data_IF_353786155993
#
_entry.id   IF_353786155993
#
_cell.length_a   1.000
_cell.length_b   1.000
_cell.length_c   1.000
_cell.angle_alpha   90.00
_cell.angle_beta   90.00
_cell.angle_gamma   90.00
#
_symmetry.space_group_name_H-M   'P 1'
#
loop_
_entity.id
_entity.type
_entity.pdbx_description
1 polymer ?
#
# COMPACT_ATOMS: atom_id res chain seq x y z
N UNK A 1 -23.67 7.42 13.62
CA UNK A 1 -23.17 8.17 12.47
C UNK A 1 -20.95 8.52 13.02
N UNK A 2 -21.41 9.11 14.15
CA UNK A 2 -20.07 9.64 14.68
C UNK A 2 -18.78 8.64 14.96
N UNK A 3 -19.20 7.42 15.27
CA UNK A 3 -18.15 6.07 15.21
C UNK A 3 -17.74 6.03 13.84
N UNK A 4 -18.65 5.57 13.18
CA UNK A 4 -18.51 4.91 11.58
C UNK A 4 -17.37 5.87 11.11
N UNK A 5 -17.63 7.77 11.15
CA UNK A 5 -16.45 8.49 11.18
C UNK A 5 -15.17 8.10 11.26
N UNK A 6 -14.81 7.92 12.95
CA UNK A 6 -14.42 7.77 13.59
C UNK A 6 -12.96 6.27 12.92
N UNK A 7 -13.93 5.42 12.77
CA UNK A 7 -13.70 4.45 12.16
C UNK A 7 -12.47 4.45 10.92
N UNK A 8 -13.48 5.15 9.58
CA UNK A 8 -12.87 5.60 8.88
C UNK A 8 -11.52 6.51 8.54
N UNK A 9 -11.74 7.77 9.16
CA UNK A 9 -10.77 8.51 9.43
C UNK A 9 -9.56 7.52 10.76
N UNK A 10 -9.91 6.71 11.36
CA UNK A 10 -8.39 5.69 11.67
C UNK A 10 -7.79 4.66 10.88
N UNK A 11 -9.11 4.10 9.91
CA UNK A 11 -8.13 3.28 8.86
C UNK A 11 -7.67 4.25 7.62
N UNK A 12 -8.19 5.15 7.18
CA UNK A 12 -7.26 5.69 6.19
C UNK A 12 -5.95 6.67 6.94
N UNK A 13 -5.97 7.09 7.92
CA UNK A 13 -4.53 7.99 8.66
C UNK A 13 -3.90 6.50 8.71
N UNK A 14 -3.82 5.29 9.56
CA UNK A 14 -2.90 4.36 9.70
C UNK A 14 -2.78 3.68 8.17
N UNK A 15 -3.60 3.94 7.00
CA UNK A 15 -2.75 3.55 5.81
C UNK A 15 -1.98 4.73 5.10
N UNK A 16 -2.55 5.69 5.49
CA UNK A 16 -1.36 7.07 4.80
C UNK A 16 -0.47 7.07 6.20
N UNK A 17 0.02 6.72 7.21
CA UNK A 17 1.35 6.85 7.66
C UNK A 17 2.24 5.09 6.85
N UNK A 18 1.29 4.54 6.49
CA UNK A 18 1.93 2.99 5.79
C UNK A 18 2.64 3.90 4.66
N UNK A 19 2.12 4.81 4.46
CA UNK A 19 2.18 5.27 2.72
C UNK A 19 3.61 5.93 2.98
N UNK A 20 3.59 6.74 3.59
CA UNK A 20 4.88 7.75 4.31
C UNK A 20 6.25 7.05 4.82
N UNK A 21 5.59 5.89 5.18
CA UNK A 21 7.33 4.88 5.97
C UNK A 21 7.26 4.60 4.66
N UNK A 22 6.55 3.56 3.52
CA UNK A 22 7.17 3.49 2.58
C UNK A 22 7.82 3.94 1.58
N UNK A 23 7.66 5.86 1.64
CA UNK A 23 7.83 6.78 0.71
C UNK A 23 9.31 6.94 1.59
N UNK A 24 9.13 7.01 2.69
CA UNK A 24 11.09 7.63 3.44
C UNK A 24 11.92 6.42 3.22
N UNK A 25 11.07 4.81 3.21
CA UNK A 25 12.14 3.69 2.77
C UNK A 25 13.00 3.79 1.05
N UNK A 26 12.00 4.82 0.55
CA UNK A 26 12.31 4.72 -0.91
C UNK A 26 13.04 6.31 -0.78
N UNK A 27 12.95 6.97 -0.53
CA UNK A 27 13.84 8.27 0.06
C UNK A 27 14.85 8.02 0.43
N UNK A 28 15.11 7.16 1.31
CA UNK A 28 16.48 6.33 1.78
C UNK A 28 17.14 5.56 1.47
N UNK A 29 16.53 5.14 -0.16
CA UNK A 29 16.81 4.12 -0.58
C UNK A 29 17.26 2.81 0.16
N UNK A 30 16.52 2.20 1.02
CA UNK A 30 16.31 1.69 2.26
C UNK A 30 15.67 -0.13 1.34
N UNK A 31 16.71 -1.09 1.66
CA UNK A 31 16.63 -2.47 1.12
C UNK A 31 14.95 -3.21 1.20
N UNK A 32 14.80 -2.34 2.55
CA UNK A 32 13.28 -3.04 2.81
C UNK A 32 11.98 -2.23 1.62
N UNK A 33 12.28 -1.53 0.95
CA UNK A 33 11.69 -0.64 0.06
C UNK A 33 11.26 -1.44 -0.63
N UNK A 34 11.49 -2.68 -1.42
CA UNK A 34 10.78 -3.45 -2.28
C UNK A 34 9.71 -4.10 -1.25
N UNK A 35 10.18 -4.39 -0.29
CA UNK A 35 8.94 -5.37 0.62
C UNK A 35 7.99 -4.58 0.99
N UNK A 36 8.07 -3.57 1.49
CA UNK A 36 6.96 -2.51 1.88
C UNK A 36 6.35 -1.91 0.79
N UNK A 37 7.09 -1.59 -0.76
CA UNK A 37 6.52 -1.40 -1.56
C UNK A 37 5.27 -2.58 -1.77
N UNK A 38 5.36 -3.85 -2.00
CA UNK A 38 4.88 -4.75 -2.27
C UNK A 38 3.82 -4.61 -1.24
N UNK A 39 3.92 -4.99 -0.01
CA UNK A 39 2.70 -4.66 0.97
C UNK A 39 1.74 -3.58 0.75
N UNK A 40 2.26 -2.62 0.62
CA UNK A 40 1.17 -1.52 0.05
C UNK A 40 0.31 -1.70 -0.61
N UNK A 41 0.63 -2.32 -1.89
CA UNK A 41 0.10 -2.90 -3.11
C UNK A 41 -1.13 -3.61 -3.03
N UNK A 42 -0.71 -5.18 -1.73
CA UNK A 42 -1.96 -5.98 -1.28
C UNK A 42 -2.42 -5.05 -0.50
N UNK A 43 -2.19 -4.19 0.37
CA UNK A 43 -2.76 -3.22 1.62
C UNK A 43 -3.74 -2.50 0.79
N UNK A 44 -3.62 -2.31 -0.41
CA UNK A 44 -4.66 -1.19 -0.88
C UNK A 44 -6.06 -1.97 -1.43
N UNK A 45 -5.84 -3.28 -2.11
CA UNK A 45 -7.34 -4.10 -1.94
C UNK A 45 -8.25 -4.23 -0.30
N UNK A 46 -7.18 -4.71 0.50
CA UNK A 46 -7.57 -4.69 1.91
C UNK A 46 -8.18 -3.34 2.66
N UNK A 47 -7.73 -2.27 2.64
CA UNK A 47 -8.10 -1.51 2.93
C UNK A 47 -9.26 -0.88 2.18
N UNK A 48 -9.69 -1.14 0.87
CA UNK A 48 -11.05 -1.01 0.01
C UNK A 48 -11.93 -2.11 0.62
N UNK A 49 -11.46 -2.91 1.06
CA UNK A 49 -12.38 -4.44 1.47
C UNK A 49 -13.41 -3.86 2.66
N UNK A 50 -12.00 -3.09 4.10
CA UNK A 50 -12.46 -3.30 5.45
C UNK A 50 -13.52 -1.89 5.17
N UNK A 51 -13.20 -0.70 4.38
CA UNK A 51 -13.89 0.71 4.25
C UNK A 51 -15.13 0.34 3.82
N UNK A 52 -15.53 -0.71 2.73
CA UNK A 52 -16.94 -0.83 1.88
C UNK A 52 -17.82 -1.84 3.03
N UNK A 53 -17.03 -2.79 3.76
CA UNK A 53 -17.62 -3.54 4.72
C UNK A 53 -18.19 -2.93 5.51
N UNK A 54 -17.60 -2.08 6.39
CA UNK A 54 -17.70 -1.34 7.32
C UNK A 54 -18.70 0.19 6.78
N UNK A 55 -18.74 0.63 5.89
CA UNK A 55 -20.08 1.49 5.24
C UNK A 55 -21.21 0.55 5.15
N UNK A 56 -21.04 -0.82 4.29
CA UNK A 56 -22.55 -1.45 4.55
C UNK A 56 -22.94 -2.00 5.75
N UNK A 57 -22.18 -2.10 7.12
CA UNK A 57 -22.85 -2.31 8.34
C UNK A 57 -23.31 -1.24 9.03
N UNK A 58 -22.63 -0.03 8.44
CA UNK A 58 -23.18 1.31 9.51
C UNK A 58 -24.12 1.66 8.36
N UNK A 59 -24.53 1.45 7.81
CA UNK A 59 -25.81 2.09 6.72
C UNK A 59 -26.78 1.07 6.70
N UNK A 60 -26.60 -0.40 7.01
CA UNK A 60 -27.38 -1.23 7.04
C UNK A 60 -27.84 -1.57 5.12
N UNK A 61 -26.99 -1.32 4.84
CA UNK A 61 -26.93 -1.48 2.88
C UNK A 61 -26.34 -2.44 2.72
N UNK A 62 -26.91 -2.96 1.67
CA UNK A 62 -26.41 -4.37 0.99
C UNK A 62 -24.69 -3.96 0.49
N UNK A 63 -23.45 -4.84 0.28
CA UNK A 63 -22.14 -4.71 0.13
C UNK A 63 -22.29 -4.58 -1.56
N UNK A 64 -23.91 -4.75 -2.00
CA UNK A 64 -24.01 -4.83 -3.26
C UNK A 64 -24.19 -3.08 -3.89
N UNK A 65 -24.75 -2.72 -3.55
CA UNK A 65 -25.10 -1.46 -3.81
C UNK A 65 -23.99 -0.66 -3.01
N UNK A 66 -23.24 -0.77 -2.08
CA UNK A 66 -22.04 0.13 -2.36
C UNK A 66 -20.79 -0.30 -3.77
N UNK A 67 -21.03 -1.54 -4.09
CA UNK A 67 -19.96 -1.84 -4.98
C UNK A 67 -20.39 -1.89 -6.29
N UNK A 68 -21.73 -0.85 -6.03
CA UNK A 68 -22.01 -0.40 -7.52
C UNK A 68 -21.10 0.08 -8.72
N UNK A 69 -21.19 -0.75 -9.64
CA UNK A 69 -20.19 -0.85 -10.99
C UNK A 69 -19.05 0.59 -11.06
N UNK A 70 -19.68 1.88 -11.30
CA UNK A 70 -18.48 2.72 -11.32
C UNK A 70 -17.60 2.82 -10.12
N UNK A 71 -18.16 2.38 -9.09
CA UNK A 71 -17.38 2.65 -7.87
C UNK A 71 -16.21 1.82 -7.55
N UNK A 72 -15.79 0.87 -8.66
CA UNK A 72 -15.00 0.08 -8.67
C UNK A 72 -13.94 0.09 -9.59
N UNK A 73 -14.32 1.14 -10.50
CA UNK A 73 -13.23 1.42 -11.92
C UNK A 73 -12.00 2.55 -11.18
N UNK A 74 -12.34 3.40 -9.94
CA UNK A 74 -11.08 3.97 -9.65
C UNK A 74 -10.10 2.62 -9.07
N UNK A 75 -10.70 2.39 -7.98
CA UNK A 75 -9.54 1.65 -6.92
C UNK A 75 -9.05 0.42 -8.05
N UNK A 76 -9.97 -0.02 -9.31
CA UNK A 76 -9.24 -1.24 -9.63
C UNK A 76 -8.38 -0.46 -10.80
N UNK A 77 -8.42 0.35 -11.26
CA UNK A 77 -7.22 1.40 -12.08
C UNK A 77 -6.08 1.71 -11.32
N UNK A 78 -6.35 1.98 -9.88
CA UNK A 78 -5.29 2.06 -9.38
C UNK A 78 -4.66 0.75 -8.22
N UNK A 79 -4.79 -0.20 -8.89
CA UNK A 79 -4.65 -1.64 -8.38
C UNK A 79 -3.89 -2.18 -9.64
N UNK A 80 -4.36 -2.17 -10.52
CA UNK A 80 -3.42 -1.89 -11.83
C UNK A 80 -2.11 -1.56 -11.81
N UNK A 81 -2.11 0.02 -11.77
CA UNK A 81 -1.08 0.61 -12.00
C UNK A 81 0.10 0.64 -10.95
N UNK A 82 -0.23 0.56 -10.10
CA UNK A 82 0.24 0.45 -8.90
C UNK A 82 1.30 -1.24 -9.01
N UNK A 83 0.52 -1.83 -9.41
CA UNK A 83 0.72 -3.49 -9.91
C UNK A 83 1.85 -3.60 -11.01
N UNK A 84 1.41 -2.94 -11.93
CA UNK A 84 2.82 -2.39 -12.82
C UNK A 84 3.94 -1.93 -12.55
N UNK A 85 3.55 -1.16 -11.26
CA UNK A 85 5.17 -0.38 -10.56
C UNK A 85 5.91 -1.40 -9.69
N UNK A 86 5.12 -2.61 -9.03
CA UNK A 86 5.33 -3.21 -8.55
C UNK A 86 6.43 -4.38 -9.26
N UNK A 87 5.95 -4.71 -10.22
CA UNK A 87 6.96 -5.28 -11.47
C UNK A 87 8.10 -4.51 -11.55
N UNK A 88 7.95 -3.68 -11.94
CA UNK A 88 8.49 -2.94 -12.48
C UNK A 88 10.13 -2.54 -11.23
N UNK A 89 9.46 -2.48 -10.09
CA UNK A 89 10.36 -2.26 -8.92
C UNK A 89 11.33 -3.45 -9.21
N UNK A 90 10.86 -4.59 -9.06
CA UNK A 90 11.66 -6.34 -8.98
C UNK A 90 12.23 -6.31 -10.36
N UNK A 91 11.72 -5.66 -11.35
CA UNK A 91 12.48 -6.42 -12.38
C UNK A 91 13.48 -5.29 -12.44
N UNK A 92 13.31 -4.10 -12.81
CA UNK A 92 14.80 -2.99 -12.72
C UNK A 92 16.16 -3.53 -12.26
N UNK A 93 17.49 -3.41 -12.89
CA UNK A 93 18.40 -3.48 -12.89
C UNK A 93 18.92 -2.20 -11.78
N UNK A 94 18.24 -1.16 -12.17
CA UNK A 94 18.72 0.22 -11.84
C UNK A 94 18.23 0.26 -10.44
N UNK A 95 16.68 0.03 -10.47
CA UNK A 95 16.26 -0.27 -8.63
C UNK A 95 16.83 -1.60 -7.97
N UNK A 96 17.38 -2.36 -8.26
CA UNK A 96 18.24 -3.68 -8.16
C UNK A 96 19.29 -3.12 -7.22
N UNK A 97 20.31 -2.09 -8.21
CA UNK A 97 21.67 -1.64 -7.93
C UNK A 97 21.87 -0.30 -6.69
N UNK A 98 20.45 0.14 -6.77
CA UNK A 98 20.41 1.74 -5.94
C UNK A 98 19.72 0.71 -4.33
N UNK A 99 19.12 -0.06 -4.12
CA UNK A 99 18.43 -0.55 -3.21
C UNK A 99 19.03 -1.44 -2.47
N UNK A 100 19.73 -2.68 -3.07
CA UNK A 100 20.50 -3.74 -2.60
C UNK A 100 22.40 -3.35 -2.59
N UNK A 101 22.73 -2.91 -2.96
CA UNK A 101 23.95 -2.47 -2.93
C UNK A 101 24.61 -1.44 -1.28
N UNK A 102 23.65 -1.18 -1.30
CA UNK A 102 23.28 -0.30 0.57
C UNK A 102 23.70 -1.50 1.35
N UNK A 103 22.76 -2.40 1.21
CA UNK A 103 22.51 -3.71 1.98
C UNK A 103 23.86 -4.88 2.13
N UNK A 104 24.91 -4.91 1.01
CA UNK A 104 26.52 -5.74 0.82
C UNK A 104 26.86 -4.69 1.67
N UNK A 105 27.18 -3.20 1.41
CA UNK A 105 28.02 -2.72 1.76
C UNK A 105 27.78 -2.35 3.42
N UNK A 106 26.84 -2.34 3.89
CA UNK A 106 26.69 -2.58 5.64
C UNK A 106 26.88 -3.65 6.16
N UNK A 107 26.76 -5.19 5.50
CA UNK A 107 27.45 -5.80 6.04
C UNK A 107 28.34 -6.30 6.00
N UNK A 108 29.15 -5.69 4.52
CA UNK A 108 30.69 -5.90 5.06
C UNK A 108 31.49 -5.16 6.05
N UNK A 109 30.66 -3.99 5.91
CA UNK A 109 30.71 -2.77 6.99
C UNK A 109 30.91 -3.50 8.75
N UNK A 110 30.10 -4.51 9.02
CA UNK A 110 29.72 -4.97 10.51
C UNK A 110 30.35 -6.36 10.74
N UNK A 111 31.15 -6.93 9.65
CA UNK A 111 31.82 -8.32 9.37
C UNK A 111 33.59 -8.57 9.52
N UNK A 112 34.10 -7.00 9.91
CA UNK A 112 34.93 -6.32 9.43
C UNK A 112 35.46 -6.30 10.89
#
# INVERSE_FOLDING_TARGET
MKSAVYGEIALLLAFVVFQVVVLFAMLLRSYRFKQLFLYQWFAIPIVFILDAAWISAVMSAPVSLVLAGDALVMPAVSFVLTGIWVAYVYKSVRVRNTFDRVAISGHVASAS
#
